data_IF_464231377884
#
_entry.id   IF_464231377884
#
_cell.length_a   1.000
_cell.length_b   1.000
_cell.length_c   1.000
_cell.angle_alpha   90.00
_cell.angle_beta   90.00
_cell.angle_gamma   90.00
#
_symmetry.space_group_name_H-M   'P 1'
#
loop_
_entity.id
_entity.type
_entity.pdbx_description
1 polymer ?
#
# COMPACT_ATOMS: atom_id res chain seq x y z
N UNK A 1 26.19 -1.91 9.34
CA UNK A 1 26.02 -0.17 9.13
C UNK A 1 24.78 0.35 9.87
N UNK A 2 25.61 1.81 9.99
CA UNK A 2 24.26 3.01 10.35
C UNK A 2 24.09 3.55 9.29
N UNK A 3 22.44 4.17 9.58
CA UNK A 3 22.30 5.05 9.19
C UNK A 3 22.71 6.02 8.04
N UNK A 4 23.87 6.69 8.98
CA UNK A 4 24.76 7.74 8.48
C UNK A 4 25.61 7.00 7.45
N UNK A 5 25.65 5.85 7.36
CA UNK A 5 26.71 5.33 6.84
C UNK A 5 26.13 4.73 4.75
N UNK A 6 25.17 4.29 5.54
CA UNK A 6 24.30 4.25 4.46
C UNK A 6 24.01 5.07 3.18
N UNK A 7 23.34 5.72 4.34
CA UNK A 7 22.77 6.98 2.83
C UNK A 7 23.33 7.67 2.19
N UNK A 8 24.45 8.05 2.51
CA UNK A 8 25.66 8.69 1.29
C UNK A 8 25.83 7.71 0.20
N UNK A 9 26.24 6.58 0.61
CA UNK A 9 26.48 5.13 -0.18
C UNK A 9 25.37 5.20 -1.68
N UNK A 10 23.83 5.01 -0.98
CA UNK A 10 22.60 4.50 -1.52
C UNK A 10 22.50 5.91 -2.59
N UNK A 11 22.70 7.02 -1.96
CA UNK A 11 22.56 8.25 -2.79
C UNK A 11 23.57 8.27 -3.89
N UNK A 12 24.72 8.33 -3.42
CA UNK A 12 26.39 8.27 -4.72
C UNK A 12 25.69 7.40 -5.94
N UNK A 13 25.00 6.01 -5.86
CA UNK A 13 24.86 5.26 -6.80
C UNK A 13 23.67 5.48 -7.99
N UNK A 14 22.57 6.18 -6.62
CA UNK A 14 21.76 6.50 -7.63
C UNK A 14 21.93 7.94 -8.34
N UNK A 15 22.28 8.71 -7.82
CA UNK A 15 22.96 9.89 -8.38
C UNK A 15 24.70 10.34 -8.36
N UNK A 16 25.18 9.97 -8.84
CA UNK A 16 26.59 9.79 -8.93
C UNK A 16 27.44 11.64 -8.98
N UNK A 17 26.42 12.44 -9.43
CA UNK A 17 27.10 13.68 -9.66
C UNK A 17 26.43 14.67 -8.67
N UNK A 18 27.06 15.44 -8.21
CA UNK A 18 26.13 16.64 -7.75
C UNK A 18 26.09 16.88 -6.02
N UNK A 19 26.20 18.16 -5.28
CA UNK A 19 26.09 17.88 -3.63
C UNK A 19 25.11 17.64 -3.35
N UNK A 20 25.57 16.78 -2.36
CA UNK A 20 24.97 16.14 -2.06
C UNK A 20 24.17 16.56 0.00
N UNK A 21 23.04 17.06 0.50
CA UNK A 21 22.88 16.91 1.75
C UNK A 21 23.53 16.18 3.13
N UNK A 22 23.48 17.08 3.77
CA UNK A 22 25.14 16.68 5.00
C UNK A 22 24.45 16.00 6.20
N UNK A 23 23.08 16.28 5.89
CA UNK A 23 22.16 15.99 7.56
C UNK A 23 21.81 14.90 7.28
N UNK A 24 21.48 13.74 8.10
CA UNK A 24 20.67 12.79 7.79
C UNK A 24 19.53 12.70 7.47
N UNK A 25 18.80 13.41 7.95
CA UNK A 25 17.20 13.54 7.66
C UNK A 25 17.42 14.24 6.41
N UNK A 26 17.75 14.72 5.87
CA UNK A 26 17.42 15.84 4.20
C UNK A 26 18.58 14.26 3.52
N UNK A 27 19.64 13.49 3.49
CA UNK A 27 19.80 12.50 2.91
C UNK A 27 18.99 11.51 2.79
N UNK A 28 18.21 11.38 3.70
CA UNK A 28 16.70 10.33 3.86
C UNK A 28 15.89 10.87 2.86
N UNK A 29 15.15 11.75 3.09
CA UNK A 29 14.19 12.74 2.18
C UNK A 29 14.84 12.93 0.68
N UNK A 30 16.36 12.79 0.56
CA UNK A 30 16.48 13.13 -0.80
C UNK A 30 16.99 11.52 -1.67
N UNK A 31 17.10 10.42 -0.73
CA UNK A 31 17.24 9.06 -1.02
C UNK A 31 15.92 9.20 -1.48
N UNK A 32 14.99 8.97 -0.55
CA UNK A 32 13.13 8.91 -1.09
C UNK A 32 13.02 9.53 -2.09
N UNK A 33 13.79 11.00 -2.87
CA UNK A 33 13.20 11.31 -3.98
C UNK A 33 13.80 10.65 -5.21
N UNK A 34 15.01 9.99 -4.89
CA UNK A 34 15.54 9.45 -6.02
C UNK A 34 14.99 8.02 -6.32
N UNK A 35 14.84 7.30 -5.28
CA UNK A 35 13.84 5.97 -5.45
C UNK A 35 12.83 6.24 -5.95
N UNK A 36 12.09 6.90 -5.58
CA UNK A 36 10.38 7.40 -6.26
C UNK A 36 10.25 7.72 -7.62
N UNK A 37 12.07 8.54 -8.04
CA UNK A 37 11.56 9.29 -9.92
C UNK A 37 12.18 7.62 -10.26
N UNK A 38 13.14 6.82 -9.68
CA UNK A 38 13.75 5.59 -10.38
C UNK A 38 13.32 4.88 -11.28
N UNK A 39 12.64 4.43 -12.51
CA UNK A 39 12.30 3.75 -13.26
C UNK A 39 12.89 2.57 -13.61
N UNK A 40 11.49 1.34 -13.23
CA UNK A 40 12.23 0.13 -13.43
C UNK A 40 13.79 -0.39 -13.95
N UNK A 41 14.19 -0.85 -13.48
CA UNK A 41 15.62 -1.21 -14.15
C UNK A 41 16.84 -1.93 -13.59
N UNK A 42 17.62 -3.13 -13.49
CA UNK A 42 19.18 -3.47 -12.86
C UNK A 42 19.20 -2.51 -11.83
N UNK A 43 19.20 -3.07 -10.65
CA UNK A 43 20.09 -2.26 -9.89
C UNK A 43 21.27 -3.14 -9.21
N UNK A 44 22.46 -2.89 -9.19
CA UNK A 44 23.32 -3.56 -8.49
C UNK A 44 23.28 -4.57 -7.05
N UNK A 45 23.48 -6.14 -7.20
CA UNK A 45 23.02 -6.35 -6.34
C UNK A 45 23.86 -5.79 -4.60
N UNK A 46 24.87 -5.36 -4.70
CA UNK A 46 25.61 -4.37 -3.47
C UNK A 46 24.56 -3.36 -3.29
N UNK A 47 23.70 -2.77 -4.02
CA UNK A 47 22.82 -2.00 -3.61
C UNK A 47 21.58 -1.98 -3.00
N UNK A 48 21.36 -3.33 -3.29
CA UNK A 48 20.08 -4.18 -3.16
C UNK A 48 20.41 -4.22 -1.35
N UNK A 49 21.53 -4.69 -0.99
CA UNK A 49 21.80 -5.43 0.15
C UNK A 49 21.89 -3.98 1.13
N UNK A 50 22.79 -3.00 0.43
CA UNK A 50 22.57 -1.51 1.62
C UNK A 50 20.99 -1.37 1.43
N UNK A 51 20.48 -1.42 0.87
CA UNK A 51 19.60 -0.76 0.63
C UNK A 51 17.94 -1.84 1.76
N UNK A 52 18.48 -3.27 1.85
CA UNK A 52 18.02 -3.40 2.76
C UNK A 52 18.08 -3.66 3.85
N UNK A 53 19.47 -3.07 4.59
CA UNK A 53 20.11 -2.86 5.46
C UNK A 53 19.04 -1.52 6.09
N UNK A 54 19.46 -0.38 5.09
CA UNK A 54 18.53 1.01 5.62
C UNK A 54 17.27 0.47 5.91
N UNK A 55 16.56 -0.28 5.07
CA UNK A 55 15.00 -0.83 5.21
C UNK A 55 14.94 -1.26 6.87
N UNK A 56 15.99 -2.42 7.02
CA UNK A 56 15.62 -3.31 8.20
C UNK A 56 16.05 -1.91 9.38
N UNK A 57 16.50 -1.29 9.32
CA UNK A 57 16.83 0.09 10.54
C UNK A 57 15.80 1.00 10.17
N UNK A 58 15.18 1.12 9.31
CA UNK A 58 13.68 1.94 9.41
C UNK A 58 12.57 1.37 10.43
N UNK A 59 12.72 -0.14 9.87
CA UNK A 59 11.21 -0.83 10.61
C UNK A 59 12.25 -1.23 11.90
N UNK A 60 13.16 -1.20 12.44
CA UNK A 60 13.52 -1.04 14.03
C UNK A 60 13.36 0.06 14.36
N UNK A 61 13.04 0.92 13.99
CA UNK A 61 12.84 2.34 14.79
C UNK A 61 11.09 2.71 14.61
N UNK A 62 10.75 2.39 13.60
CA UNK A 62 9.06 2.38 13.54
C UNK A 62 8.13 1.84 14.23
N UNK A 63 9.07 0.46 14.27
CA UNK A 63 8.20 -0.63 14.45
C UNK A 63 6.80 -1.18 13.73
N UNK A 64 6.04 -2.04 14.38
CA UNK A 64 5.02 -2.66 13.59
C UNK A 64 3.88 -2.45 14.35
N UNK A 65 2.47 -3.18 13.85
CA UNK A 65 1.42 -3.06 14.46
C UNK A 65 0.77 -4.55 14.55
N UNK A 66 0.98 -5.30 15.32
CA UNK A 66 0.09 -6.52 15.23
C UNK A 66 -1.43 -6.50 15.73
N UNK A 67 -2.53 -7.48 14.77
CA UNK A 67 -3.20 -7.53 14.93
C UNK A 67 -3.88 -7.24 16.21
N UNK A 68 -3.72 -8.03 17.21
CA UNK A 68 -4.27 -7.93 18.50
C UNK A 68 -4.05 -6.63 19.15
N UNK A 69 -3.17 -5.71 18.42
CA UNK A 69 -3.33 -4.67 19.04
C UNK A 69 -4.49 -3.29 18.35
N UNK A 70 -5.12 -3.83 17.81
CA UNK A 70 -6.43 -3.50 17.18
C UNK A 70 -7.25 -3.83 18.00
N UNK A 71 -8.99 -2.61 17.43
CA UNK A 71 -9.93 -3.09 17.82
C UNK A 71 -10.56 -3.77 17.21
N UNK A 72 -11.26 -5.07 17.43
CA UNK A 72 -12.48 -5.63 16.77
C UNK A 72 -13.80 -5.24 16.71
N UNK A 73 -14.26 -4.87 15.63
CA UNK A 73 -15.97 -4.14 15.41
C UNK A 73 -16.84 -5.22 15.56
N UNK A 74 -16.72 -5.75 14.87
CA UNK A 74 -17.67 -6.71 14.57
C UNK A 74 -16.71 -7.79 14.16
N UNK A 75 -17.38 -9.25 14.86
CA UNK A 75 -16.20 -10.71 14.87
C UNK A 75 -15.42 -10.35 13.43
N UNK A 76 -14.41 -10.29 13.54
CA UNK A 76 -13.37 -10.27 12.52
C UNK A 76 -13.26 -9.54 11.78
N UNK A 77 -13.82 -8.05 12.23
CA UNK A 77 -13.50 -7.00 11.61
C UNK A 77 -12.80 -6.14 12.34
N UNK A 78 -11.82 -6.18 11.74
CA UNK A 78 -11.36 -4.79 12.59
C UNK A 78 -10.84 -3.28 11.87
N UNK A 79 -10.92 -2.29 12.91
CA UNK A 79 -10.51 -0.75 12.27
C UNK A 79 -9.08 -0.16 12.88
N UNK A 80 -8.48 -0.03 12.16
CA UNK A 80 -7.01 0.45 12.05
C UNK A 80 -6.83 1.55 12.71
N UNK A 81 -6.01 2.65 13.33
CA UNK A 81 -5.58 3.94 13.04
C UNK A 81 -4.25 4.08 12.81
N UNK A 82 -3.97 5.18 11.69
CA UNK A 82 -2.47 5.07 11.08
C UNK A 82 -2.20 4.74 10.18
N UNK A 83 -0.52 4.40 10.08
CA UNK A 83 -0.13 4.25 8.84
C UNK A 83 -0.50 2.32 8.71
N UNK A 84 -0.75 1.96 7.57
CA UNK A 84 -0.83 0.90 6.93
C UNK A 84 0.06 0.31 6.52
N UNK A 85 1.06 0.89 6.27
CA UNK A 85 2.40 0.32 5.97
C UNK A 85 2.99 -0.57 6.93
N UNK A 86 2.69 -0.47 8.10
CA UNK A 86 2.65 -1.26 9.81
C UNK A 86 2.22 -2.01 9.93
N UNK A 87 1.14 -2.21 9.49
CA UNK A 87 0.57 -3.79 10.17
C UNK A 87 1.16 -4.88 9.93
N UNK A 88 1.34 -5.54 10.55
CA UNK A 88 2.38 -7.17 10.43
C UNK A 88 0.63 -7.85 10.23
N UNK A 89 0.35 -8.10 8.71
CA UNK A 89 -0.90 -8.78 8.16
C UNK A 89 -0.56 -9.41 7.44
N UNK A 90 -1.21 -10.62 6.71
CA UNK A 90 -1.07 -11.47 5.85
C UNK A 90 -0.80 -10.68 4.06
N UNK A 91 -1.96 -9.56 4.12
CA UNK A 91 -2.06 -8.68 2.92
C UNK A 91 -2.00 -7.30 3.41
N UNK A 92 -1.37 -6.43 2.81
CA UNK A 92 -2.16 -4.96 2.91
C UNK A 92 -2.62 -4.49 1.32
N UNK A 93 -3.78 -3.73 1.16
CA UNK A 93 -4.10 -3.40 -0.33
C UNK A 93 -3.80 -1.86 -0.62
N UNK A 94 -3.04 -2.05 -1.37
CA UNK A 94 -2.37 -0.63 -1.84
C UNK A 94 -3.33 -0.23 -3.37
N UNK A 95 -4.07 1.24 -2.78
CA UNK A 95 -4.27 1.79 -4.34
C UNK A 95 -3.32 2.20 -5.42
N UNK A 96 -3.12 0.96 -6.23
CA UNK A 96 -2.38 1.15 -7.49
C UNK A 96 -2.75 2.38 -8.53
N UNK A 97 -2.04 2.52 -9.42
CA UNK A 97 -2.11 2.88 -10.84
C UNK A 97 -2.44 1.78 -11.46
N UNK A 98 -2.48 2.00 -12.58
CA UNK A 98 -2.90 0.68 -13.74
C UNK A 98 -1.31 0.16 -14.33
N UNK A 99 0.07 0.90 -14.11
CA UNK A 99 1.09 0.35 -14.36
C UNK A 99 1.75 -0.65 -13.10
N UNK A 100 0.72 -0.22 -12.23
CA UNK A 100 1.67 -1.09 -10.26
C UNK A 100 2.96 -0.17 -9.98
N UNK A 101 3.96 0.82 -11.03
CA UNK A 101 4.67 0.70 -11.05
C UNK A 101 4.77 1.60 -9.42
N UNK A 102 4.07 2.24 -9.00
CA UNK A 102 4.05 3.64 -7.49
C UNK A 102 3.61 4.29 -8.22
N UNK A 103 3.75 5.46 -7.76
CA UNK A 103 3.93 7.01 -7.58
C UNK A 103 5.79 7.45 -8.43
N UNK A 104 5.55 8.18 -9.20
CA UNK A 104 6.96 8.67 -9.86
C UNK A 104 7.36 10.43 -9.59
N UNK A 105 6.03 10.96 -8.62
CA UNK A 105 5.99 12.22 -7.90
C UNK A 105 6.41 12.31 -6.70
N UNK A 106 7.76 12.60 -6.17
CA UNK A 106 8.35 13.27 -4.96
C UNK A 106 7.32 13.92 -3.88
N UNK A 107 7.18 14.52 -4.58
CA UNK A 107 6.18 15.66 -3.84
C UNK A 107 4.81 15.47 -3.28
N UNK A 108 4.24 14.30 -4.43
CA UNK A 108 2.83 13.81 -3.80
C UNK A 108 3.58 12.88 -2.40
N UNK A 109 2.14 13.45 -1.72
CA UNK A 109 2.01 12.50 -0.17
C UNK A 109 1.24 11.65 -0.94
N UNK A 110 1.86 10.14 -0.85
CA UNK A 110 0.42 9.26 -1.63
C UNK A 110 0.72 7.53 -0.60
N UNK A 111 -0.20 7.25 -0.87
CA UNK A 111 -0.02 5.52 0.05
C UNK A 111 1.01 4.48 -0.47
N UNK A 112 0.25 4.59 -2.14
CA UNK A 112 1.36 4.01 -3.02
C UNK A 112 2.90 4.65 -3.26
N UNK A 113 3.41 5.36 -3.04
CA UNK A 113 4.69 5.76 -3.26
C UNK A 113 5.25 5.46 -1.56
N UNK A 114 4.83 5.56 -0.48
CA UNK A 114 5.11 5.08 1.00
C UNK A 114 5.49 3.54 0.71
N UNK A 115 4.60 2.80 0.10
CA UNK A 115 4.78 1.22 -0.16
C UNK A 115 5.54 1.23 -1.10
N UNK A 116 5.84 1.99 -1.97
CA UNK A 116 7.27 1.50 -2.83
C UNK A 116 8.94 1.87 -2.46
N UNK A 117 8.51 2.88 -1.20
CA UNK A 117 9.84 3.58 -0.53
C UNK A 117 9.82 2.54 0.16
N UNK A 118 9.02 1.96 0.91
CA UNK A 118 9.25 1.27 2.36
C UNK A 118 9.32 -0.19 2.31
N UNK A 119 8.52 -0.37 1.23
CA UNK A 119 9.24 -2.07 0.77
C UNK A 119 10.31 -2.31 -0.40
N UNK A 120 11.00 -1.11 -0.56
CA UNK A 120 12.03 -1.34 -1.57
C UNK A 120 12.15 -1.37 -2.75
N UNK A 121 13.10 -1.23 -3.54
CA UNK A 121 13.17 -1.11 -5.01
C UNK A 121 12.95 -2.20 -5.17
N UNK A 122 12.79 -3.45 -5.27
CA UNK A 122 12.90 -4.46 -5.68
C UNK A 122 11.45 -5.20 -5.58
N UNK A 123 10.29 -4.31 -4.98
CA UNK A 123 8.70 -4.40 -5.31
C UNK A 123 8.57 -3.80 -6.81
N UNK A 124 9.04 -2.70 -7.21
CA UNK A 124 9.03 -1.44 -7.99
C UNK A 124 8.83 -2.78 -9.48
N UNK A 125 10.38 -3.57 -9.59
CA UNK A 125 10.72 -4.28 -10.03
C UNK A 125 9.53 -5.90 -10.36
N UNK A 126 9.43 -6.37 -9.19
CA UNK A 126 8.32 -7.17 -9.05
C UNK A 126 7.13 -6.99 -9.94
N UNK A 127 6.22 -5.39 -9.31
CA UNK A 127 5.67 -5.43 -10.59
C UNK A 127 5.48 -4.93 -11.95
N UNK A 128 6.93 -4.45 -12.29
CA UNK A 128 7.21 -4.35 -13.37
C UNK A 128 6.64 -5.77 -14.60
N UNK A 129 7.23 -6.77 -13.89
CA UNK A 129 7.44 -8.35 -13.90
C UNK A 129 6.33 -9.25 -13.92
N UNK A 130 5.27 -8.80 -13.19
CA UNK A 130 4.06 -9.13 -12.99
C UNK A 130 2.83 -8.59 -14.04
N UNK A 131 3.33 -7.06 -14.53
CA UNK A 131 2.42 -6.80 -15.63
C UNK A 131 2.26 -7.20 -16.71
N UNK A 132 4.08 -7.05 -16.67
CA UNK A 132 4.65 -7.17 -18.90
C UNK A 132 4.27 -6.75 -19.27
N UNK A 133 4.46 -5.28 -19.51
CA UNK A 133 3.42 -4.44 -20.53
C UNK A 133 1.99 -4.24 -20.26
N UNK A 134 1.41 -5.03 -19.71
CA UNK A 134 0.03 -4.76 -19.56
C UNK A 134 -0.54 -3.78 -18.53
N UNK A 135 -1.62 -3.40 -18.18
CA UNK A 135 -2.44 -2.31 -17.66
C UNK A 135 -3.37 -3.26 -16.91
N UNK A 136 -3.78 -2.96 -15.59
CA UNK A 136 -4.99 -3.24 -14.91
C UNK A 136 -6.41 -2.17 -15.16
N UNK A 137 -7.07 -2.63 -15.20
CA UNK A 137 -8.58 -1.92 -15.28
C UNK A 137 -9.14 -2.09 -14.24
N UNK A 138 -10.03 -0.83 -14.50
CA UNK A 138 -10.53 -0.11 -13.22
C UNK A 138 -11.45 -1.93 -12.45
N UNK A 139 -11.41 -2.09 -11.27
CA UNK A 139 -12.06 -3.17 -10.51
C UNK A 139 -11.07 -4.23 -10.54
N UNK A 140 -10.31 -4.35 -10.84
CA UNK A 140 -8.55 -5.38 -11.37
C UNK A 140 -7.80 -5.06 -9.81
N UNK A 141 -7.20 -6.26 -9.24
CA UNK A 141 -5.68 -6.54 -8.75
C UNK A 141 -5.01 -7.27 -9.16
N UNK A 142 -3.57 -7.08 -8.85
CA UNK A 142 -2.60 -8.25 -8.47
C UNK A 142 -1.93 -8.19 -7.06
N UNK A 143 -1.69 -9.41 -7.27
CA UNK A 143 -0.62 -9.68 -5.92
C UNK A 143 0.87 -10.14 -5.95
N UNK A 144 1.34 -8.81 -5.08
CA UNK A 144 3.02 -8.99 -4.95
C UNK A 144 3.87 -9.35 -3.50
N UNK A 145 4.77 -10.10 -3.21
CA UNK A 145 5.65 -10.28 -2.08
C UNK A 145 5.39 -8.56 -1.33
N UNK A 146 5.79 -8.61 -0.32
CA UNK A 146 6.05 -7.33 0.46
C UNK A 146 6.78 -6.79 0.83
N UNK A 147 8.38 -7.53 0.27
CA UNK A 147 9.62 -7.34 0.53
C UNK A 147 9.71 -7.49 2.11
N UNK A 148 10.41 -5.78 1.95
CA UNK A 148 10.63 -5.52 3.46
C UNK A 148 9.38 -4.47 4.42
N UNK A 149 7.80 -4.23 3.70
CA UNK A 149 6.86 -3.89 4.54
C UNK A 149 6.78 -5.62 5.85
N UNK A 150 6.37 -5.13 6.52
CA UNK A 150 5.80 -5.82 8.55
C UNK A 150 4.60 -6.82 7.34
N UNK A 151 3.81 -6.51 6.35
CA UNK A 151 2.72 -7.85 5.56
C UNK A 151 3.66 -8.17 4.60
N UNK A 152 3.41 -9.75 4.85
CA UNK A 152 3.90 -10.83 3.89
C UNK A 152 3.39 -10.30 2.27
N UNK A 153 2.62 -9.32 1.78
CA UNK A 153 1.81 -9.61 0.43
C UNK A 153 1.31 -8.07 0.83
N UNK A 154 1.56 -7.98 -0.66
CA UNK A 154 0.81 -6.50 -0.99
C UNK A 154 -0.37 -6.80 -2.29
N UNK A 155 -1.62 -6.03 -2.72
CA UNK A 155 -2.46 -6.80 -3.18
C UNK A 155 -2.83 -5.02 -4.17
N UNK A 156 -2.23 -4.95 -4.98
CA UNK A 156 -2.69 -3.79 -5.88
C UNK A 156 -3.90 -3.72 -6.64
N UNK A 157 -4.37 -2.77 -6.09
CA UNK A 157 -6.32 -2.77 -6.78
C UNK A 157 -6.21 -1.18 -7.19
N UNK A 158 -6.89 -1.70 -8.53
CA UNK A 158 -7.10 0.12 -9.70
C UNK A 158 -8.38 0.43 -9.21
N UNK A 159 -8.64 1.38 -8.31
CA UNK A 159 -10.25 1.97 -8.26
C UNK A 159 -10.30 2.79 -9.38
N UNK A 160 -11.68 2.70 -9.66
CA UNK A 160 -12.20 3.91 -10.49
C UNK A 160 -11.92 5.26 -10.35
N UNK A 161 -11.99 6.26 -11.31
CA UNK A 161 -11.54 7.70 -11.14
C UNK A 161 -12.85 8.14 -11.42
N UNK A 162 -13.72 9.19 -10.58
CA UNK A 162 -14.54 10.09 -10.96
C UNK A 162 -14.03 11.44 -11.25
N UNK A 163 -14.84 11.31 -12.62
CA UNK A 163 -14.32 12.36 -13.43
C UNK A 163 -15.45 13.43 -13.58
N UNK A 164 -16.92 13.42 -12.94
CA UNK A 164 -18.15 13.72 -13.69
C UNK A 164 -18.90 13.11 -12.73
N UNK A 165 -20.24 12.59 -12.84
CA UNK A 165 -21.35 12.33 -12.70
C UNK A 165 -20.71 10.88 -11.88
N UNK A 166 -21.45 10.71 -10.73
CA UNK A 166 -20.86 9.23 -10.29
C UNK A 166 -22.14 8.04 -10.38
N UNK A 167 -21.63 7.01 -11.28
CA UNK A 167 -22.57 6.06 -12.00
C UNK A 167 -22.15 4.53 -11.58
N UNK A 168 -23.55 3.66 -11.43
CA UNK A 168 -23.46 2.58 -11.50
C UNK A 168 -22.70 1.77 -11.55
N UNK A 169 -21.81 1.95 -12.87
CA UNK A 169 -20.77 1.36 -13.53
C UNK A 169 -19.45 1.72 -12.70
N UNK A 170 -19.13 2.69 -12.36
CA UNK A 170 -18.02 3.15 -11.52
C UNK A 170 -18.13 2.47 -9.66
N UNK A 171 -19.23 2.17 -9.13
CA UNK A 171 -19.73 1.78 -7.99
C UNK A 171 -19.34 0.31 -7.97
N UNK A 172 -20.05 -0.04 -9.32
CA UNK A 172 -19.85 -1.75 -9.22
C UNK A 172 -18.67 -1.69 -9.66
N UNK A 173 -17.28 -1.14 -10.73
CA UNK A 173 -16.10 -1.28 -10.34
C UNK A 173 -15.41 -1.06 -9.37
N UNK A 174 -15.95 -0.24 -8.00
CA UNK A 174 -15.59 -0.18 -6.80
C UNK A 174 -15.65 -1.30 -6.21
N UNK A 175 -16.49 -1.92 -6.04
CA UNK A 175 -16.70 -3.32 -5.64
C UNK A 175 -16.41 -4.20 -6.01
N UNK A 176 -15.56 -4.36 -7.32
CA UNK A 176 -14.79 -5.54 -8.04
C UNK A 176 -13.69 -5.22 -7.43
N UNK A 177 -13.11 -4.06 -7.17
CA UNK A 177 -11.93 -4.14 -6.53
C UNK A 177 -11.80 -4.70 -5.05
N UNK A 178 -12.46 -4.49 -4.64
CA UNK A 178 -12.84 -5.03 -2.77
C UNK A 178 -12.84 -7.05 -3.38
N UNK A 179 -13.85 -7.62 -4.31
CA UNK A 179 -14.33 -9.01 -4.46
C UNK A 179 -12.60 -9.38 -5.51
N UNK A 180 -12.22 -8.48 -5.88
CA UNK A 180 -10.92 -9.43 -6.63
C UNK A 180 -9.87 -9.64 -5.60
N UNK A 181 -9.85 -8.04 -4.78
CA UNK A 181 -8.40 -8.81 -3.51
C UNK A 181 -8.65 -9.49 -2.78
N UNK A 182 -10.45 -9.98 -2.52
CA UNK A 182 -10.72 -10.97 -1.55
C UNK A 182 -10.29 -12.39 -2.16
N UNK A 183 -10.85 -12.06 -3.49
CA UNK A 183 -10.37 -13.70 -4.18
C UNK A 183 -9.21 -14.27 -4.33
N UNK A 184 -8.19 -13.12 -4.42
CA UNK A 184 -6.65 -13.40 -4.55
C UNK A 184 -5.98 -13.24 -3.03
N UNK A 185 -6.63 -13.23 -2.14
CA UNK A 185 -6.50 -13.70 -0.82
C UNK A 185 -7.01 -15.14 -0.03
N UNK A 186 -7.65 -15.46 -0.80
CA UNK A 186 -8.38 -17.24 -0.75
C UNK A 186 -7.01 -17.94 -1.61
N UNK A 187 -7.03 -17.32 -2.88
CA UNK A 187 -5.98 -17.90 -3.89
C UNK A 187 -4.96 -18.15 -3.58
N UNK A 188 -4.13 -17.59 -2.29
CA UNK A 188 -3.02 -17.60 -1.81
C UNK A 188 -3.04 -17.47 0.04
N UNK A 189 -4.10 -18.14 -0.11
CA UNK A 189 -4.26 -18.65 1.88
C UNK A 189 -3.72 -17.71 2.91
N UNK A 190 -4.39 -16.44 2.37
CA UNK A 190 -4.40 -15.10 3.50
C UNK A 190 -5.39 -15.48 4.26
N UNK A 191 -5.01 -15.13 5.81
CA UNK A 191 -5.67 -15.13 6.81
C UNK A 191 -6.57 -13.33 7.10
N UNK A 192 -5.76 -12.28 7.07
CA UNK A 192 -5.80 -11.19 7.50
C UNK A 192 -5.40 -10.33 6.36
N UNK A 193 -6.45 -9.59 5.94
CA UNK A 193 -6.21 -8.35 5.17
C UNK A 193 -6.37 -6.90 5.29
N UNK A 194 -5.69 -6.03 4.87
CA UNK A 194 -5.58 -4.74 5.38
C UNK A 194 -6.12 -3.75 4.28
N UNK A 195 -7.39 -3.07 4.30
CA UNK A 195 -8.00 -2.48 3.45
C UNK A 195 -7.43 -0.81 3.81
N UNK A 196 -6.90 -0.31 2.79
CA UNK A 196 -7.26 1.62 3.09
C UNK A 196 -8.46 1.77 2.04
N UNK A 197 -9.04 3.31 2.37
CA UNK A 197 -9.66 3.46 1.81
C UNK A 197 -9.60 3.91 0.33
N UNK A 198 -9.92 2.45 -0.46
CA UNK A 198 -10.06 2.39 -1.75
C UNK A 198 -10.52 3.70 -2.61
N UNK A 199 -10.35 4.23 -3.65
CA UNK A 199 -10.74 5.30 -4.00
C UNK A 199 -11.25 6.78 -4.04
N UNK A 200 -11.02 7.28 -2.27
CA UNK A 200 -11.36 8.21 -2.07
C UNK A 200 -9.93 9.16 -2.19
N UNK A 201 -8.94 8.92 -2.09
CA UNK A 201 -7.66 10.45 -2.66
C UNK A 201 -8.24 11.07 -3.56
N UNK A 202 -7.34 10.76 -5.17
CA UNK A 202 -6.79 11.67 -6.14
C UNK A 202 -8.09 10.70 -7.14
N UNK A 203 -8.60 9.81 -6.89
CA UNK A 203 -9.97 9.38 -7.63
C UNK A 203 -11.31 9.71 -7.23
N UNK A 204 -11.10 10.73 -6.22
CA UNK A 204 -12.51 11.38 -6.16
C UNK A 204 -13.39 10.31 -5.76
N UNK A 205 -13.62 9.36 -5.38
CA UNK A 205 -14.92 8.71 -5.02
C UNK A 205 -15.02 9.12 -4.22
N UNK A 206 -16.65 9.23 -3.95
CA UNK A 206 -17.43 9.59 -2.23
C UNK A 206 -17.20 8.79 -1.30
N UNK A 207 -16.32 9.50 -0.62
CA UNK A 207 -16.09 8.45 0.88
C UNK A 207 -17.28 8.04 1.83
N UNK A 208 -18.44 8.50 1.58
CA UNK A 208 -19.61 7.80 2.59
C UNK A 208 -19.98 6.36 1.60
N UNK A 209 -19.93 6.66 0.44
CA UNK A 209 -20.19 5.67 -0.54
C UNK A 209 -19.46 4.39 -0.90
N UNK A 210 -18.04 5.29 -0.72
CA UNK A 210 -17.15 4.12 -0.98
C UNK A 210 -16.69 3.27 0.42
N UNK A 211 -17.04 3.85 1.33
CA UNK A 211 -16.85 2.84 2.90
C UNK A 211 -18.15 1.77 2.75
N UNK A 212 -19.50 2.66 2.22
CA UNK A 212 -20.49 1.45 2.49
C UNK A 212 -20.17 0.08 1.34
N UNK A 213 -20.00 0.58 -0.07
CA UNK A 213 -19.11 -0.72 -0.72
C UNK A 213 -18.47 -1.51 -0.16
N UNK A 214 -17.15 -0.88 0.47
CA UNK A 214 -16.15 -1.33 1.13
C UNK A 214 -16.86 -2.66 1.98
N UNK A 215 -17.96 -2.38 2.88
CA UNK A 215 -18.53 -2.97 4.51
C UNK A 215 -19.24 -3.81 3.45
N UNK A 216 -20.65 -3.56 2.62
CA UNK A 216 -21.14 -4.68 2.11
C UNK A 216 -20.76 -5.72 1.09
N UNK A 217 -19.63 -5.45 0.38
CA UNK A 217 -18.94 -6.77 -0.12
C UNK A 217 -17.75 -7.69 1.02
N UNK A 218 -17.30 -6.72 1.92
CA UNK A 218 -16.30 -7.69 2.50
C UNK A 218 -17.12 -8.22 4.04
N UNK A 219 -18.13 -7.66 4.56
CA UNK A 219 -19.17 -8.69 5.24
C UNK A 219 -19.69 -9.61 4.72
N UNK A 220 -20.23 -8.97 3.80
CA UNK A 220 -21.21 -10.71 2.64
C UNK A 220 -19.63 -11.89 2.27
N UNK A 221 -18.45 -11.44 2.23
CA UNK A 221 -17.56 -12.11 2.09
C UNK A 221 -17.04 -12.85 3.33
N UNK A 222 -16.70 -12.00 4.22
CA UNK A 222 -16.38 -12.35 5.73
C UNK A 222 -17.89 -13.74 5.91
N UNK A 223 -18.72 -13.24 6.15
CA UNK A 223 -19.95 -14.45 6.26
C UNK A 223 -19.66 -15.62 5.61
N UNK A 224 -19.16 -16.01 4.44
CA UNK A 224 -18.84 -17.04 3.60
C UNK A 224 -17.27 -17.42 3.92
N UNK A 225 -16.34 -16.72 4.78
CA UNK A 225 -15.15 -17.11 4.79
C UNK A 225 -14.39 -16.12 6.55
N UNK A 226 -15.20 -16.68 7.72
CA UNK A 226 -15.31 -16.03 9.03
C UNK A 226 -13.81 -16.50 9.86
N UNK A 227 -12.88 -16.90 8.65
CA UNK A 227 -11.36 -17.57 8.56
C UNK A 227 -10.54 -16.15 7.98
N UNK A 228 -11.16 -15.72 7.64
CA UNK A 228 -10.28 -14.68 7.26
C UNK A 228 -10.70 -12.90 7.68
N UNK A 229 -9.66 -12.56 8.49
CA UNK A 229 -9.75 -11.05 8.90
C UNK A 229 -9.39 -10.01 8.19
N UNK A 230 -10.76 -9.12 8.35
CA UNK A 230 -10.60 -7.94 7.85
C UNK A 230 -10.16 -6.77 8.57
N UNK A 231 -9.21 -5.67 8.31
CA UNK A 231 -9.05 -4.26 8.78
C UNK A 231 -9.08 -3.64 7.71
N UNK A 232 -10.16 -2.34 8.39
CA UNK A 232 -9.99 -0.85 7.42
C UNK A 232 -9.03 -0.03 8.37
N UNK A 233 -8.04 0.72 7.20
CA UNK A 233 -7.10 1.43 7.77
C UNK A 233 -6.91 2.62 6.99
N UNK A 234 -8.28 3.02 7.34
CA UNK A 234 -8.77 4.38 6.21
C UNK A 234 -6.84 5.78 7.11
N UNK A 235 -6.98 6.43 6.07
CA UNK A 235 -5.55 7.59 6.18
C UNK A 235 -6.61 9.21 6.78
N UNK A 236 -7.33 9.33 6.37
CA UNK A 236 -8.08 10.64 7.28
C UNK A 236 -9.14 10.57 8.18
N UNK A 237 -8.87 11.35 8.35
CA UNK A 237 -9.70 11.43 10.17
C UNK A 237 -11.16 11.12 9.67
N UNK A 238 -11.82 11.92 8.44
CA UNK A 238 -13.01 11.86 8.03
C UNK A 238 -13.52 10.57 7.59
N UNK A 239 -12.92 10.02 7.00
CA UNK A 239 -12.59 8.51 6.67
C UNK A 239 -12.99 7.40 7.48
N UNK A 240 -12.10 7.83 8.66
CA UNK A 240 -12.12 6.72 9.83
C UNK A 240 -13.45 7.29 11.30
N UNK A 241 -13.81 8.40 10.94
CA UNK A 241 -14.64 8.40 11.79
C UNK A 241 -16.39 8.12 10.91
N UNK A 242 -16.45 7.83 9.92
CA UNK A 242 -17.30 7.14 8.81
C UNK A 242 -17.31 5.64 9.19
N UNK A 243 -15.75 5.07 8.93
CA UNK A 243 -15.93 3.29 8.89
C UNK A 243 -16.88 3.24 10.75
N UNK A 244 -15.92 4.27 11.27
CA UNK A 244 -16.44 4.28 13.37
C UNK A 244 -18.25 3.97 13.44
N UNK A 245 -18.64 4.64 12.68
CA UNK A 245 -20.39 5.22 12.82
C UNK A 245 -20.74 3.44 12.36
N UNK A 246 -19.97 3.16 10.68
CA UNK A 246 -20.80 2.59 9.61
C UNK A 246 -20.67 1.01 10.63
N UNK A 247 -19.44 1.04 11.14
CA UNK A 247 -19.34 -0.66 11.97
C UNK A 247 -20.01 -1.04 13.42
N UNK A 248 -21.03 0.40 14.03
CA UNK A 248 -21.75 1.13 15.22
C UNK A 248 -22.97 0.41 15.16
N UNK A 249 -23.36 1.15 13.94
CA UNK A 249 -24.59 0.84 13.66
C UNK A 249 -25.19 -0.58 12.26
#
# INVERSE_FOLDING_TARGET
>A
MQITELLPELITKLAPTGPFPTDVSAQFAYWRQLVTRRQPGDLPQHYLQQEDQLLDLIWQKRGYVELSDLTEYRPGIYLAKGDLTRLKVDAIVNSASDQMLGCFEPEHICLDNEIHVLAGSRLREECALVMQHTHLKPGQARITAGHHLPAQHIIHALAPKVTGELTLQLQQQLAACYEATLTLALENNLRSIAFCSLGTGHKNFPSPLAAQIALDVTESFHAKHPEVKIIFCPYKDIDRNLYHYLLNN
#
